data_IF_099223268417
#
_entry.id   IF_099223268417
#
_cell.length_a   1.000
_cell.length_b   1.000
_cell.length_c   1.000
_cell.angle_alpha   90.00
_cell.angle_beta   90.00
_cell.angle_gamma   90.00
#
_symmetry.space_group_name_H-M   'P 1'
#
loop_
_entity.id
_entity.type
_entity.pdbx_description
1 polymer ?
#
# COMPACT_ATOMS: atom_id res chain seq x y z
N UNK A 1 -4.22 -12.55 -29.50
CA UNK A 1 -4.11 -13.27 -28.59
C UNK A 1 -2.47 -13.55 -28.36
N UNK A 2 -1.66 -13.69 -29.36
CA UNK A 2 0.30 -13.67 -29.25
C UNK A 2 0.63 -12.64 -28.24
N UNK A 3 0.14 -11.68 -28.98
CA UNK A 3 0.73 -10.18 -28.20
C UNK A 3 0.40 -9.93 -26.90
N UNK A 4 -0.93 -10.25 -25.98
CA UNK A 4 -1.34 -10.19 -24.83
C UNK A 4 -0.47 -10.89 -23.97
N UNK A 5 -0.41 -12.27 -24.40
CA UNK A 5 0.34 -13.28 -24.01
C UNK A 5 1.79 -12.81 -23.75
N UNK A 6 2.23 -12.25 -25.02
CA UNK A 6 3.92 -11.57 -24.80
C UNK A 6 3.94 -10.48 -23.36
N UNK A 7 2.85 -9.76 -23.80
CA UNK A 7 2.70 -8.07 -22.88
C UNK A 7 2.81 -8.78 -21.59
N UNK A 8 2.06 -9.39 -21.27
CA UNK A 8 1.52 -9.59 -19.69
C UNK A 8 3.38 -10.56 -19.08
N UNK A 9 3.95 -11.29 -20.11
CA UNK A 9 5.07 -12.03 -19.71
C UNK A 9 6.17 -11.43 -19.32
N UNK A 10 6.08 -10.03 -20.13
CA UNK A 10 7.26 -8.71 -20.28
C UNK A 10 6.77 -8.16 -18.78
N UNK A 11 6.09 -7.60 -18.38
CA UNK A 11 5.63 -7.06 -17.12
C UNK A 11 5.91 -8.48 -15.50
N UNK A 12 5.57 -9.20 -15.93
CA UNK A 12 6.07 -10.50 -15.27
C UNK A 12 7.83 -10.78 -14.71
N UNK A 13 8.19 -10.52 -16.13
CA UNK A 13 9.29 -10.63 -16.01
C UNK A 13 10.25 -9.41 -15.43
N UNK A 14 9.69 -8.37 -15.61
CA UNK A 14 10.18 -6.95 -14.98
C UNK A 14 9.99 -7.11 -13.43
N UNK A 15 8.88 -7.54 -13.44
CA UNK A 15 8.39 -7.73 -11.50
C UNK A 15 9.23 -8.95 -10.65
N UNK A 16 9.68 -10.00 -11.62
CA UNK A 16 10.12 -10.67 -10.78
C UNK A 16 11.82 -10.01 -11.22
N UNK A 17 12.29 -9.24 -11.71
CA UNK A 17 13.70 -8.30 -12.02
C UNK A 17 13.60 -7.39 -10.75
N UNK A 18 12.66 -6.91 -10.65
CA UNK A 18 12.48 -5.94 -9.32
C UNK A 18 12.49 -6.59 -7.98
N UNK A 19 11.74 -7.03 -7.89
CA UNK A 19 11.59 -8.16 -6.60
C UNK A 19 13.11 -8.96 -6.07
N UNK A 20 13.86 -9.67 -7.04
CA UNK A 20 15.20 -10.25 -6.93
C UNK A 20 16.56 -9.22 -6.77
N UNK A 21 16.36 -7.99 -7.20
CA UNK A 21 16.96 -6.90 -6.76
C UNK A 21 16.84 -6.09 -5.80
N UNK A 22 15.30 -5.80 -5.40
CA UNK A 22 15.07 -5.05 -4.00
C UNK A 22 14.82 -6.59 -2.46
N UNK A 23 14.97 -7.48 -2.85
CA UNK A 23 14.29 -8.33 -1.93
C UNK A 23 13.29 -8.16 -1.10
N UNK A 24 12.23 -7.76 -1.82
CA UNK A 24 10.52 -7.01 -1.33
C UNK A 24 9.62 -7.63 -2.53
N UNK A 25 8.62 -7.65 -2.00
CA UNK A 25 7.40 -8.09 -2.42
C UNK A 25 6.93 -8.80 -3.23
N UNK A 26 8.14 -10.50 -2.56
CA UNK A 26 7.72 -11.30 -3.26
C UNK A 26 6.01 -11.61 -3.45
N UNK A 27 5.29 -11.55 -2.49
CA UNK A 27 4.00 -11.61 -2.80
C UNK A 27 3.29 -11.31 -3.96
N UNK A 28 3.77 -9.96 -3.82
CA UNK A 28 3.09 -9.30 -5.34
C UNK A 28 2.82 -10.29 -6.87
N UNK A 29 1.99 -9.41 -7.19
CA UNK A 29 1.16 -10.48 -8.94
C UNK A 29 1.48 -9.13 -9.10
N UNK A 30 1.95 -9.55 -10.77
CA UNK A 30 0.92 -8.29 -11.92
C UNK A 30 0.20 -8.47 -12.80
N UNK A 31 -0.79 -8.11 -12.86
CA UNK A 31 -1.71 -8.33 -13.95
C UNK A 31 -2.25 -7.12 -14.82
N UNK A 32 -1.57 -7.69 -16.54
CA UNK A 32 -2.34 -6.15 -17.23
C UNK A 32 -3.38 -6.31 -17.65
N UNK A 33 -4.48 -4.95 -17.47
CA UNK A 33 -5.68 -5.47 -17.61
C UNK A 33 -5.93 -4.31 -18.39
N UNK A 34 -5.46 -4.14 -19.25
CA UNK A 34 -5.96 -2.69 -20.32
C UNK A 34 -7.49 -2.42 -20.47
N UNK A 35 -7.94 -0.92 -20.54
CA UNK A 35 -9.24 -0.73 -20.46
C UNK A 35 -10.25 -0.67 -19.08
N UNK A 36 -9.38 0.20 -18.33
CA UNK A 36 -9.88 0.37 -17.22
C UNK A 36 -10.54 1.65 -17.71
N UNK A 37 -11.96 2.08 -17.25
CA UNK A 37 -12.67 3.34 -17.58
C UNK A 37 -12.21 4.31 -17.10
N UNK A 38 -11.01 4.36 -16.24
CA UNK A 38 -10.98 5.11 -15.10
C UNK A 38 -9.40 5.94 -15.80
N UNK A 39 -9.27 6.96 -15.09
CA UNK A 39 -7.81 8.28 -15.64
C UNK A 39 -6.57 7.34 -14.62
N UNK A 40 -6.52 6.14 -14.03
CA UNK A 40 -5.42 5.56 -13.63
C UNK A 40 -4.42 4.88 -14.63
N UNK A 41 -3.20 4.81 -14.86
CA UNK A 41 -2.39 4.17 -15.06
C UNK A 41 -2.25 2.15 -14.37
N UNK A 42 -2.47 2.89 -13.28
CA UNK A 42 -2.37 1.68 -12.49
C UNK A 42 -2.33 1.46 -10.75
N UNK A 43 -2.37 0.29 -10.25
CA UNK A 43 -2.75 0.62 -8.99
C UNK A 43 -2.93 -1.10 -8.00
N UNK A 44 -1.80 -0.88 -6.42
CA UNK A 44 -1.76 -1.91 -6.10
C UNK A 44 -3.64 -2.53 -5.30
N UNK A 45 -3.97 -3.66 -5.47
CA UNK A 45 -4.94 -4.16 -4.79
C UNK A 45 -4.70 -5.24 -4.41
N UNK A 46 -4.23 -5.63 -2.40
CA UNK A 46 -3.68 -6.54 -2.28
C UNK A 46 -2.81 -6.62 -2.61
N UNK A 47 -2.28 -7.80 -2.97
CA UNK A 47 -0.86 -8.32 -3.59
C UNK A 47 -0.85 -8.16 -4.68
N UNK A 48 -1.71 -7.42 -5.21
CA UNK A 48 -1.65 -7.41 -6.82
C UNK A 48 -1.65 -6.55 -7.31
N UNK A 49 -0.71 -5.96 -8.22
CA UNK A 49 -0.65 -5.03 -9.48
C UNK A 49 -0.87 -4.92 -10.41
N UNK A 50 -2.21 -4.04 -10.37
CA UNK A 50 -2.94 -3.69 -12.09
C UNK A 50 -2.22 -2.42 -12.76
N UNK A 51 -1.79 -3.29 -14.20
CA UNK A 51 -1.54 -2.33 -15.16
C UNK A 51 -2.71 -2.30 -16.50
N UNK A 52 -2.73 -0.47 -16.54
CA UNK A 52 -3.99 -0.65 -17.41
C UNK A 52 -3.40 0.61 -18.49
N UNK A 53 -2.17 0.76 -18.38
CA UNK A 53 -1.73 1.52 -19.58
C UNK A 53 -1.74 0.40 -21.16
N UNK A 54 -2.10 0.25 -22.21
CA UNK A 54 -1.45 0.23 -23.09
C UNK A 54 -0.48 -0.37 -24.36
N UNK A 55 0.26 1.27 -24.21
CA UNK A 55 1.93 0.95 -24.15
C UNK A 55 2.96 0.17 -23.70
N UNK A 56 3.75 -0.48 -24.12
CA UNK A 56 4.70 -1.14 -23.41
C UNK A 56 5.66 -0.25 -22.32
N UNK A 57 5.87 0.66 -22.96
CA UNK A 57 7.04 1.44 -21.78
C UNK A 57 6.01 2.29 -20.71
N UNK A 58 5.01 2.73 -21.27
CA UNK A 58 4.16 3.21 -20.09
C UNK A 58 3.97 2.31 -18.83
N UNK A 59 3.55 0.94 -19.33
CA UNK A 59 3.16 -0.42 -18.50
C UNK A 59 4.22 -0.32 -17.35
N UNK A 60 5.95 -0.71 -18.49
CA UNK A 60 6.63 -1.32 -17.24
C UNK A 60 7.10 0.36 -16.60
N UNK A 61 6.82 1.90 -16.96
CA UNK A 61 7.25 2.84 -15.85
C UNK A 61 6.22 2.81 -15.02
N UNK A 62 4.99 2.24 -15.18
CA UNK A 62 3.92 2.61 -13.98
C UNK A 62 3.79 1.15 -13.06
N UNK A 63 4.15 0.06 -14.01
CA UNK A 63 4.46 -1.16 -12.72
C UNK A 63 5.75 -0.97 -11.95
N UNK A 64 7.13 -0.29 -12.21
CA UNK A 64 8.13 0.42 -11.18
C UNK A 64 7.51 0.85 -10.41
N UNK A 65 6.80 2.61 -10.83
CA UNK A 65 6.11 3.08 -10.12
C UNK A 65 5.29 2.75 -8.85
N UNK A 66 4.24 1.88 -9.20
CA UNK A 66 3.14 0.97 -8.24
C UNK A 66 4.34 0.05 -7.34
N UNK A 67 5.37 -1.06 -7.61
CA UNK A 67 5.78 -1.54 -7.18
C UNK A 67 6.95 -0.62 -5.86
N UNK A 68 7.56 0.60 -6.08
CA UNK A 68 8.38 1.36 -5.47
C UNK A 68 7.20 1.78 -4.34
N UNK A 69 6.31 2.36 -4.59
CA UNK A 69 5.10 3.14 -3.94
C UNK A 69 4.66 1.96 -3.00
N UNK A 70 4.25 0.72 -3.33
CA UNK A 70 4.12 -0.56 -1.73
C UNK A 70 5.53 -0.82 -1.10
N UNK A 71 6.32 -0.74 -2.11
CA UNK A 71 7.37 -0.80 -0.82
C UNK A 71 7.78 -0.37 -0.04
N UNK A 72 7.40 1.29 -0.56
CA UNK A 72 7.96 2.55 0.51
C UNK A 72 6.75 2.55 1.54
N UNK A 73 5.80 2.33 1.36
CA UNK A 73 4.33 2.11 2.09
C UNK A 73 4.74 1.09 3.28
N UNK A 74 5.13 -0.30 2.66
CA UNK A 74 5.11 -0.95 3.50
C UNK A 74 6.34 -0.75 4.78
N UNK A 75 7.27 -0.06 4.14
CA UNK A 75 8.91 0.73 5.02
C UNK A 75 7.74 1.25 6.11
N UNK A 76 6.84 2.44 5.65
CA UNK A 76 6.17 3.61 6.00
C UNK A 76 5.35 3.07 7.41
N UNK A 77 4.26 1.84 7.00
CA UNK A 77 3.44 1.28 7.46
C UNK A 77 3.72 0.81 8.77
N UNK A 78 4.58 0.06 9.59
CA UNK A 78 4.98 0.38 11.03
C UNK A 78 5.23 1.61 11.99
N UNK A 79 5.73 2.57 11.39
CA UNK A 79 5.52 3.64 12.13
C UNK A 79 4.07 4.36 12.27
N UNK A 80 3.49 4.38 11.36
CA UNK A 80 1.72 4.79 11.28
C UNK A 80 1.09 3.99 12.33
N UNK A 81 1.43 2.66 12.56
CA UNK A 81 0.84 1.66 13.41
C UNK A 81 1.56 1.90 14.59
N UNK A 82 2.57 2.25 15.19
CA UNK A 82 2.97 2.50 16.24
C UNK A 82 2.62 3.50 16.80
N UNK A 83 2.68 5.15 16.10
CA UNK A 83 2.11 6.27 16.13
C UNK A 83 0.21 6.39 16.38
N UNK A 84 -0.22 5.47 15.82
CA UNK A 84 -1.51 5.52 15.85
C UNK A 84 -1.88 4.93 17.34
N UNK A 85 -1.09 3.93 17.73
CA UNK A 85 -1.17 2.82 19.39
C UNK A 85 -0.88 3.76 20.32
N UNK A 86 -0.10 4.79 19.94
CA UNK A 86 0.66 6.09 21.20
C UNK A 86 -0.87 7.01 21.63
N UNK A 87 -1.09 7.47 20.31
CA UNK A 87 -2.38 8.25 20.19
C UNK A 87 -3.81 7.84 21.00
N UNK A 88 -3.62 6.40 20.70
CA UNK A 88 -4.97 5.58 21.81
C UNK A 88 -4.54 5.60 23.40
N UNK A 89 -3.48 5.66 23.18
CA UNK A 89 -2.89 4.86 24.49
C UNK A 89 -2.99 6.34 25.96
N UNK A 90 -2.40 7.76 24.89
CA UNK A 90 -2.63 8.59 25.24
C UNK A 90 -4.09 9.00 25.73
N UNK A 91 -4.78 8.70 24.60
CA UNK A 91 -6.38 9.28 24.95
C UNK A 91 -7.14 8.51 25.99
N UNK A 92 -6.98 7.27 26.04
CA UNK A 92 -7.45 6.42 27.08
C UNK A 92 -6.86 6.80 28.46
N UNK A 93 -5.78 7.08 28.74
CA UNK A 93 -5.10 7.58 29.90
C UNK A 93 -5.88 8.86 30.18
N UNK A 94 -5.24 9.92 29.29
CA UNK A 94 -6.69 11.44 29.01
C UNK A 94 -7.64 10.64 29.97
N UNK A 95 -8.40 10.51 29.34
CA UNK A 95 -9.96 10.07 29.89
C UNK A 95 -9.74 9.52 30.78
N UNK A 96 -9.00 8.46 31.26
CA UNK A 96 -9.24 7.74 32.88
C UNK A 96 -8.61 9.03 33.84
N UNK A 97 -8.03 9.93 33.73
CA UNK A 97 -7.33 10.92 34.72
C UNK A 97 -8.71 12.33 34.38
N UNK A 98 -9.09 12.50 33.56
CA UNK A 98 -10.48 13.26 33.58
C UNK A 98 -11.71 12.45 34.68
N UNK A 99 -12.22 11.30 34.80
CA UNK A 99 -13.02 10.66 34.96
C UNK A 99 -12.66 10.74 36.46
N UNK A 100 -11.36 10.39 36.78
CA UNK A 100 -11.17 10.52 38.68
C UNK A 100 -11.27 12.09 38.56
N UNK A 101 -10.74 12.55 37.95
CA UNK A 101 -10.70 14.26 38.31
C UNK A 101 -12.49 14.30 39.17
N UNK A 102 -13.04 14.28 38.00
CA UNK A 102 -14.81 14.54 38.08
C UNK A 102 -15.23 14.36 39.19
N UNK A 103 -14.59 12.47 39.20
CA UNK A 103 -15.35 11.35 40.66
C UNK A 103 -15.33 12.57 41.94
N UNK A 104 -13.07 12.77 42.36
CA UNK A 104 -13.12 13.28 43.30
C UNK A 104 -14.15 14.94 43.35
N UNK A 105 -14.09 16.03 42.57
CA UNK A 105 -14.93 16.76 42.31
C UNK A 105 -16.56 16.83 43.10
N UNK A 106 -17.05 15.53 42.46
CA UNK A 106 -18.55 15.42 42.48
C UNK A 106 -18.63 14.80 44.39
N UNK A 107 -17.63 14.53 44.52
CA UNK A 107 -17.40 14.55 46.32
C UNK A 107 -17.30 15.60 47.29
N UNK A 108 -16.95 16.36 46.64
CA UNK A 108 -16.28 17.70 47.32
C UNK A 108 -17.56 18.87 47.32
N UNK A 109 -18.87 18.69 46.54
CA UNK A 109 -19.65 19.85 46.29
C UNK A 109 -20.99 18.93 46.61
#
# INVERSE_FOLDING_TARGET
>A
MTSMINFQKRLENELKRLKKRLKLGYELKVVWSPNNNGNLSGEVKGDVIYVYEEGEKEALKTLRHEFLDYAISKLIEPYKNVTNKLIMLMNEESYKRKEKFIEALVELI
#
